data_IF_739360415264
#
_entry.id   IF_739360415264
#
_cell.length_a   1.000
_cell.length_b   1.000
_cell.length_c   1.000
_cell.angle_alpha   90.00
_cell.angle_beta   90.00
_cell.angle_gamma   90.00
#
_symmetry.space_group_name_H-M   'P 1'
#
loop_
_entity.id
_entity.type
_entity.pdbx_description
1 polymer ?
#
# COMPACT_ATOMS: atom_id res chain seq x y z
N UNK A 1 -52.94 11.50 -20.58
CA UNK A 1 -52.81 11.29 -18.83
C UNK A 1 -51.90 10.09 -18.56
N UNK A 2 -51.08 10.51 -17.26
CA UNK A 2 -50.08 9.40 -17.04
C UNK A 2 -50.09 9.30 -15.30
N UNK A 3 -50.66 8.09 -15.44
CA UNK A 3 -50.87 7.54 -13.69
C UNK A 3 -49.86 6.77 -13.25
N UNK A 4 -49.84 7.11 -11.89
CA UNK A 4 -49.08 6.75 -10.77
C UNK A 4 -49.22 5.55 -9.97
N UNK A 5 -48.89 4.70 -9.72
CA UNK A 5 -49.58 3.55 -8.33
C UNK A 5 -48.49 3.14 -7.47
N UNK A 6 -48.48 3.01 -6.28
CA UNK A 6 -47.76 2.60 -5.22
C UNK A 6 -48.66 1.24 -4.88
N UNK A 7 -48.00 0.19 -4.41
CA UNK A 7 -48.36 -1.30 -3.76
C UNK A 7 -49.00 -0.80 -2.51
N UNK A 8 -50.10 -1.41 -2.63
CA UNK A 8 -51.04 -1.07 -1.23
C UNK A 8 -51.08 -3.14 -0.43
N UNK A 9 -50.97 -3.54 -1.14
CA UNK A 9 -51.08 -4.98 -0.80
C UNK A 9 -50.48 -6.06 -1.37
N UNK A 10 -49.67 -7.16 -1.09
CA UNK A 10 -48.98 -8.26 -1.94
C UNK A 10 -49.75 -9.75 -1.70
N UNK A 11 -50.31 -10.31 -2.41
CA UNK A 11 -50.82 -11.69 -2.30
C UNK A 11 -50.34 -12.12 -2.81
N UNK A 12 -50.61 -13.57 -2.71
CA UNK A 12 -50.17 -14.84 -3.14
C UNK A 12 -50.21 -14.97 -4.58
N UNK A 13 -51.31 -14.65 -5.46
CA UNK A 13 -51.99 -14.62 -6.42
C UNK A 13 -51.36 -13.41 -7.13
N UNK A 14 -52.13 -11.95 -6.85
CA UNK A 14 -51.60 -10.83 -7.25
C UNK A 14 -51.46 -9.87 -6.05
N UNK A 15 -50.56 -8.69 -6.81
CA UNK A 15 -50.73 -7.26 -5.68
C UNK A 15 -51.45 -6.57 -6.10
N UNK A 16 -51.83 -5.61 -5.03
CA UNK A 16 -52.91 -4.55 -5.15
C UNK A 16 -51.92 -3.32 -5.35
N UNK A 17 -52.28 -2.75 -6.55
CA UNK A 17 -51.74 -1.09 -6.11
C UNK A 17 -52.79 -0.16 -6.19
N UNK A 18 -52.18 1.20 -5.42
CA UNK A 18 -52.83 1.90 -5.71
C UNK A 18 -52.44 3.51 -6.00
N UNK A 19 -53.52 4.00 -6.79
CA UNK A 19 -53.53 5.45 -7.64
C UNK A 19 -52.57 6.37 -6.10
N UNK A 20 -51.47 6.99 -6.88
CA UNK A 20 -51.05 7.61 -5.53
C UNK A 20 -51.17 8.63 -5.00
N UNK A 21 -52.44 9.48 -6.37
CA UNK A 21 -52.97 10.90 -5.87
C UNK A 21 -54.28 10.81 -5.98
N UNK A 22 -55.28 9.48 -5.96
CA UNK A 22 -56.20 9.85 -5.25
C UNK A 22 -56.30 9.56 -3.59
N UNK A 23 -55.35 8.69 -3.60
CA UNK A 23 -55.25 8.43 -1.89
C UNK A 23 -54.84 10.04 -1.69
N UNK A 24 -54.12 11.40 -1.69
CA UNK A 24 -53.70 12.51 -1.42
C UNK A 24 -54.81 13.11 -1.19
N UNK A 25 -55.95 13.06 -2.32
CA UNK A 25 -57.60 13.80 -2.57
C UNK A 25 -58.68 12.76 -1.13
N UNK A 26 -58.32 11.64 -0.63
CA UNK A 26 -58.98 10.74 0.01
C UNK A 26 -59.37 9.90 -0.82
N UNK A 27 -59.96 9.52 -2.23
CA UNK A 27 -60.06 8.27 -2.36
C UNK A 27 -59.53 7.29 -3.46
N UNK A 28 -59.66 6.27 -2.77
CA UNK A 28 -58.96 5.00 -2.99
C UNK A 28 -59.48 4.17 -4.29
N UNK A 29 -58.71 4.36 -5.50
CA UNK A 29 -58.74 3.68 -6.80
C UNK A 29 -57.26 2.81 -6.61
N UNK A 30 -57.59 1.31 -6.95
CA UNK A 30 -57.10 0.33 -6.78
C UNK A 30 -57.13 -0.11 -7.95
N UNK A 31 -55.74 -1.35 -8.41
CA UNK A 31 -55.72 -1.69 -9.15
C UNK A 31 -54.89 -2.77 -9.35
N UNK A 32 -55.41 -4.26 -9.86
CA UNK A 32 -54.36 -5.55 -10.01
C UNK A 32 -53.86 -5.63 -10.28
N UNK A 33 -52.90 -6.44 -10.13
CA UNK A 33 -51.28 -6.47 -10.95
C UNK A 33 -51.04 -7.87 -11.03
N UNK A 34 -50.46 -8.81 -11.81
CA UNK A 34 -49.49 -9.41 -11.52
C UNK A 34 -48.62 -9.58 -12.55
N UNK A 35 -47.53 -9.88 -11.50
CA UNK A 35 -45.88 -9.99 -11.96
C UNK A 35 -46.18 -8.28 -12.95
N UNK A 36 -45.79 -8.27 -13.54
CA UNK A 36 -45.50 -6.54 -14.20
C UNK A 36 -46.47 -6.01 -15.26
N UNK A 37 -47.78 -6.52 -14.79
CA UNK A 37 -49.05 -6.20 -16.26
C UNK A 37 -50.04 -5.86 -15.16
N UNK A 38 -50.82 -5.07 -15.56
CA UNK A 38 -51.99 -4.30 -14.75
C UNK A 38 -53.20 -5.71 -15.57
N UNK A 39 -54.35 -5.92 -14.97
CA UNK A 39 -55.40 -6.38 -15.27
C UNK A 39 -56.12 -6.09 -16.16
N UNK A 40 -56.34 -4.89 -15.61
CA UNK A 40 -57.46 -4.11 -16.51
C UNK A 40 -56.75 -3.01 -16.95
N UNK A 41 -57.36 -1.41 -18.05
CA UNK A 41 -56.95 -0.84 -18.22
C UNK A 41 -57.02 0.40 -17.01
N UNK A 42 -55.72 1.22 -16.52
CA UNK A 42 -55.25 1.99 -15.53
C UNK A 42 -56.21 3.29 -15.81
N UNK A 43 -56.39 3.86 -17.51
CA UNK A 43 -57.36 4.45 -18.37
C UNK A 43 -58.52 4.46 -17.99
N UNK A 44 -58.95 3.24 -18.01
CA UNK A 44 -60.53 3.15 -17.78
C UNK A 44 -61.35 2.76 -16.51
N UNK A 45 -60.49 2.90 -15.77
CA UNK A 45 -60.96 3.16 -14.15
C UNK A 45 -61.27 4.12 -13.95
N UNK A 46 -62.32 4.80 -13.65
CA UNK A 46 -63.42 6.04 -13.38
C UNK A 46 -62.55 6.69 -12.33
N UNK A 47 -61.68 7.75 -12.62
CA UNK A 47 -60.86 8.26 -11.99
C UNK A 47 -60.33 9.77 -12.37
N UNK A 48 -60.76 11.34 -12.08
CA UNK A 48 -59.98 12.19 -12.86
C UNK A 48 -58.63 12.27 -11.65
N UNK A 49 -57.69 11.67 -12.16
CA UNK A 49 -56.19 12.24 -11.42
C UNK A 49 -55.84 13.61 -12.05
N UNK A 50 -55.61 14.61 -12.30
CA UNK A 50 -55.15 16.06 -12.99
C UNK A 50 -53.64 15.66 -12.65
N UNK A 51 -52.80 15.18 -13.97
CA UNK A 51 -51.65 15.58 -14.25
C UNK A 51 -51.22 16.85 -12.90
N UNK A 52 -50.00 17.17 -12.21
CA UNK A 52 -49.80 18.54 -11.93
C UNK A 52 -49.01 19.12 -13.29
N UNK A 53 -48.11 18.24 -13.79
CA UNK A 53 -47.48 18.97 -15.01
C UNK A 53 -46.73 17.11 -15.43
N UNK A 54 -46.26 16.99 -16.52
CA UNK A 54 -45.63 16.01 -17.33
C UNK A 54 -44.44 16.13 -16.78
N UNK A 55 -43.41 17.34 -15.75
CA UNK A 55 -42.21 17.25 -15.65
C UNK A 55 -42.20 16.89 -14.37
N UNK A 56 -43.12 17.01 -13.49
CA UNK A 56 -43.24 16.76 -12.34
C UNK A 56 -43.03 15.17 -11.79
N UNK A 57 -43.92 14.29 -12.85
CA UNK A 57 -44.37 12.84 -12.47
C UNK A 57 -43.23 12.01 -13.17
N UNK A 58 -42.32 12.44 -14.76
CA UNK A 58 -40.97 12.89 -15.48
C UNK A 58 -39.72 12.48 -13.86
N UNK A 59 -39.74 13.26 -13.48
CA UNK A 59 -38.78 13.73 -11.74
C UNK A 59 -38.64 12.61 -10.99
N UNK A 60 -39.96 12.32 -10.51
CA UNK A 60 -40.38 11.35 -9.67
C UNK A 60 -39.93 10.42 -10.08
N UNK A 61 -40.12 9.87 -11.06
CA UNK A 61 -39.77 8.27 -11.79
C UNK A 61 -38.22 8.31 -11.84
N UNK A 62 -37.66 9.19 -12.52
CA UNK A 62 -36.11 9.23 -13.34
C UNK A 62 -35.39 9.32 -11.74
N UNK A 63 -35.91 10.04 -10.54
CA UNK A 63 -35.62 10.24 -8.73
C UNK A 63 -35.39 8.73 -8.42
N UNK A 64 -36.50 7.81 -8.59
CA UNK A 64 -36.39 7.15 -7.95
C UNK A 64 -36.10 5.93 -8.58
N UNK A 65 -35.72 5.45 -10.05
CA UNK A 65 -34.72 4.83 -10.62
C UNK A 65 -33.09 5.42 -10.35
N UNK A 66 -33.01 6.53 -9.77
CA UNK A 66 -31.52 6.97 -9.59
C UNK A 66 -31.71 6.24 -8.30
N UNK A 67 -32.10 6.01 -7.22
CA UNK A 67 -32.37 5.42 -5.69
C UNK A 67 -32.18 4.12 -5.60
N UNK A 68 -32.92 3.32 -6.64
CA UNK A 68 -32.47 2.25 -6.70
C UNK A 68 -31.13 1.84 -7.28
N UNK A 69 -30.83 2.55 -8.24
CA UNK A 69 -29.57 1.96 -8.47
C UNK A 69 -28.72 2.77 -7.90
N UNK A 70 -28.64 3.86 -6.95
CA UNK A 70 -27.88 3.99 -5.67
C UNK A 70 -27.58 2.52 -4.97
N UNK A 71 -28.91 2.37 -4.83
CA UNK A 71 -29.13 1.25 -3.76
C UNK A 71 -28.45 -0.07 -4.09
N UNK A 72 -27.99 -0.27 -5.68
CA UNK A 72 -27.50 -1.63 -5.94
C UNK A 72 -26.20 -1.36 -6.56
N UNK A 73 -25.85 -0.30 -6.11
CA UNK A 73 -23.88 0.24 -6.99
C UNK A 73 -23.40 0.31 -5.98
N UNK A 74 -22.33 -0.52 -6.39
CA UNK A 74 -21.07 -0.50 -5.01
C UNK A 74 -20.20 0.62 -5.29
N UNK A 75 -20.54 1.55 -6.93
CA UNK A 75 -19.60 3.19 -6.83
C UNK A 75 -20.56 4.00 -5.78
N UNK A 76 -21.61 3.90 -5.38
CA UNK A 76 -22.19 4.62 -4.21
C UNK A 76 -21.41 4.73 -3.11
N UNK A 77 -20.87 3.48 -2.42
CA UNK A 77 -20.06 3.66 -1.12
C UNK A 77 -19.22 4.29 -1.04
N UNK A 78 -19.30 5.13 -0.06
CA UNK A 78 -18.62 6.30 0.25
C UNK A 78 -18.92 7.76 -0.83
N UNK A 79 -20.05 8.26 -0.96
CA UNK A 79 -20.37 8.83 -1.55
C UNK A 79 -21.32 9.90 -0.28
N UNK A 80 -20.46 11.44 -0.62
CA UNK A 80 -21.92 12.41 0.47
C UNK A 80 -23.09 12.73 0.30
N UNK A 81 -24.29 12.51 0.39
CA UNK A 81 -25.52 13.51 0.03
C UNK A 81 -25.59 14.16 -0.95
N UNK A 82 -24.46 15.31 -0.52
CA UNK A 82 -24.29 16.48 -1.40
C UNK A 82 -23.98 15.89 -3.15
N UNK A 83 -23.23 14.78 -3.05
CA UNK A 83 -22.31 14.32 -4.55
C UNK A 83 -23.42 14.07 -5.11
N UNK A 84 -24.00 13.26 -4.62
CA UNK A 84 -25.45 12.25 -4.78
C UNK A 84 -26.11 13.61 -5.91
N UNK A 85 -26.84 14.48 -5.02
CA UNK A 85 -27.60 15.73 -5.67
C UNK A 85 -27.25 16.29 -6.59
N UNK A 86 -25.72 16.73 -6.30
CA UNK A 86 -24.70 16.93 -7.68
C UNK A 86 -24.72 16.58 -8.90
N UNK A 87 -25.25 15.01 -8.91
CA UNK A 87 -25.03 13.86 -10.01
C UNK A 87 -26.64 13.58 -10.46
N UNK A 88 -27.35 13.85 -9.41
CA UNK A 88 -28.96 14.12 -9.99
C UNK A 88 -28.97 15.03 -10.89
N UNK A 89 -28.40 16.42 -10.60
CA UNK A 89 -28.62 17.42 -11.25
C UNK A 89 -27.79 17.15 -12.54
N UNK A 90 -26.87 17.23 -12.76
CA UNK A 90 -26.08 16.91 -14.03
C UNK A 90 -26.56 15.58 -14.86
N UNK A 91 -26.83 14.62 -14.77
CA UNK A 91 -28.05 13.52 -15.38
C UNK A 91 -29.24 14.13 -15.77
N UNK A 92 -29.36 15.40 -15.23
CA UNK A 92 -30.77 15.78 -15.61
C UNK A 92 -30.61 16.99 -16.54
N UNK A 93 -29.49 17.25 -16.87
CA UNK A 93 -28.74 18.36 -17.81
C UNK A 93 -28.70 17.78 -19.20
N UNK A 94 -27.96 16.65 -18.78
CA UNK A 94 -27.50 15.44 -19.84
C UNK A 94 -28.32 15.51 -20.46
N UNK A 95 -29.42 15.08 -19.96
CA UNK A 95 -30.72 14.15 -20.86
C UNK A 95 -31.24 15.11 -21.73
N UNK A 96 -30.74 16.33 -21.83
CA UNK A 96 -31.47 17.09 -23.22
C UNK A 96 -31.74 16.92 -24.08
N UNK A 97 -32.60 16.66 -25.04
CA UNK A 97 -32.77 16.35 -26.20
C UNK A 97 -33.85 17.59 -27.16
N UNK A 98 -33.34 18.17 -28.56
CA UNK A 98 -34.09 18.67 -29.28
C UNK A 98 -35.65 18.93 -29.26
N UNK A 99 -36.13 18.04 -28.89
CA UNK A 99 -38.06 18.22 -29.43
C UNK A 99 -38.50 18.27 -28.30
N UNK A 100 -37.78 18.46 -26.98
CA UNK A 100 -38.76 18.84 -25.52
C UNK A 100 -38.20 19.30 -24.56
N UNK A 101 -37.57 20.78 -24.89
CA UNK A 101 -37.13 21.70 -24.37
C UNK A 101 -37.72 22.04 -23.13
N UNK A 102 -39.19 22.85 -23.00
CA UNK A 102 -40.50 23.01 -21.88
C UNK A 102 -40.68 21.65 -20.77
N UNK A 103 -40.27 20.62 -20.86
CA UNK A 103 -40.48 19.16 -20.12
C UNK A 103 -38.81 19.07 -19.68
N UNK A 104 -37.98 19.03 -20.31
CA UNK A 104 -36.59 19.61 -19.74
C UNK A 104 -36.34 20.49 -18.66
N UNK A 105 -36.87 21.51 -18.98
CA UNK A 105 -36.50 22.88 -17.85
C UNK A 105 -37.58 22.29 -16.63
N UNK A 106 -38.84 21.84 -16.50
CA UNK A 106 -39.46 21.46 -15.86
C UNK A 106 -39.04 20.37 -15.24
N UNK A 107 -38.65 19.52 -15.40
CA UNK A 107 -38.21 18.15 -14.89
C UNK A 107 -36.60 18.41 -14.35
N UNK A 108 -35.73 19.50 -14.43
CA UNK A 108 -34.57 20.11 -13.99
C UNK A 108 -35.42 20.84 -12.17
N UNK A 109 -36.48 22.02 -12.85
CA UNK A 109 -37.01 22.92 -12.06
C UNK A 109 -37.45 21.97 -11.34
N UNK A 110 -38.42 20.72 -11.33
CA UNK A 110 -39.07 20.10 -10.03
C UNK A 110 -37.80 19.52 -9.74
N UNK A 111 -36.93 19.04 -9.72
CA UNK A 111 -35.42 17.99 -8.95
C UNK A 111 -34.92 19.32 -7.81
N UNK A 112 -34.71 20.08 -8.73
CA UNK A 112 -33.92 21.29 -7.92
C UNK A 112 -35.22 21.74 -6.49
N UNK A 113 -36.28 22.01 -6.91
CA UNK A 113 -37.56 22.29 -6.20
C UNK A 113 -37.13 23.83 -5.22
N UNK A 114 -37.03 23.69 -3.42
CA UNK A 114 -36.24 24.43 -3.12
C UNK A 114 -34.59 24.14 -2.03
N UNK A 115 -34.32 23.56 -3.53
CA UNK A 115 -33.06 22.97 -3.20
C UNK A 115 -32.59 21.69 -2.55
N UNK A 116 -31.66 21.83 -2.06
CA UNK A 116 -30.74 19.93 -1.76
C UNK A 116 -31.62 19.84 -0.44
N UNK A 117 -32.59 20.71 0.41
CA UNK A 117 -33.30 20.06 1.58
C UNK A 117 -34.21 19.11 1.37
N UNK A 118 -34.63 19.60 0.09
CA UNK A 118 -35.58 18.70 -0.05
C UNK A 118 -35.55 17.28 -0.81
N UNK A 119 -34.56 16.47 -1.06
CA UNK A 119 -34.12 15.30 -1.40
C UNK A 119 -33.06 14.95 -0.18
N UNK A 120 -32.00 15.70 0.89
CA UNK A 120 -31.60 15.39 1.53
C UNK A 120 -31.76 14.29 2.27
N UNK A 121 -32.50 14.21 2.81
CA UNK A 121 -33.87 13.20 3.62
C UNK A 121 -33.30 11.42 3.32
N UNK A 122 -34.20 11.57 1.49
CA UNK A 122 -34.58 10.72 0.94
C UNK A 122 -32.58 9.81 0.36
N UNK A 123 -32.25 10.84 -0.25
CA UNK A 123 -30.76 10.73 -0.42
C UNK A 123 -30.05 9.97 1.17
N UNK A 124 -29.89 10.50 1.73
CA UNK A 124 -29.33 9.94 3.09
C UNK A 124 -29.53 8.51 3.30
N UNK A 125 -31.28 8.19 3.55
CA UNK A 125 -31.64 6.70 3.78
C UNK A 125 -31.57 6.04 2.80
N UNK A 126 -31.06 6.28 1.41
CA UNK A 126 -30.70 5.36 0.48
C UNK A 126 -29.29 5.04 0.62
N UNK A 127 -28.38 5.71 0.68
CA UNK A 127 -26.58 6.15 1.05
C UNK A 127 -26.28 5.00 2.30
N UNK A 128 -27.65 5.30 3.30
CA UNK A 128 -27.63 4.70 4.58
C UNK A 128 -27.73 3.26 4.39
N UNK A 129 -27.80 2.32 3.52
CA UNK A 129 -27.83 1.05 3.08
C UNK A 129 -26.30 0.38 2.72
N UNK A 130 -25.41 1.61 2.46
CA UNK A 130 -24.15 1.05 2.34
C UNK A 130 -23.36 1.14 3.66
N UNK A 131 -23.94 2.08 4.67
CA UNK A 131 -22.90 2.44 6.17
C UNK A 131 -22.79 0.86 6.62
N UNK A 132 -23.20 -0.02 6.43
CA UNK A 132 -22.90 -1.47 7.46
C UNK A 132 -21.95 -2.18 6.05
N UNK A 133 -22.12 -1.95 5.07
CA UNK A 133 -21.33 -2.37 4.45
C UNK A 133 -20.19 -2.05 4.05
N UNK A 134 -19.58 -0.74 5.34
CA UNK A 134 -18.51 0.11 5.08
C UNK A 134 -17.43 -0.77 5.87
N UNK A 135 -16.49 -1.36 5.27
CA UNK A 135 -15.06 -1.88 5.79
C UNK A 135 -14.88 -0.76 7.28
N UNK A 136 -14.54 -0.98 7.98
CA UNK A 136 -13.96 -0.29 9.13
C UNK A 136 -12.96 -1.17 9.91
N UNK A 137 -11.96 -0.96 10.86
CA UNK A 137 -11.28 -1.89 11.76
C UNK A 137 -11.71 -3.19 12.53
N UNK A 138 -13.42 -2.57 13.02
CA UNK A 138 -13.94 -3.39 14.02
C UNK A 138 -14.73 -4.13 12.74
N UNK A 139 -15.03 -4.14 11.84
CA UNK A 139 -15.88 -4.69 10.47
C UNK A 139 -15.24 -4.63 9.30
N UNK A 140 -15.24 -5.88 8.84
CA UNK A 140 -14.71 -6.08 7.45
C UNK A 140 -15.79 -6.89 7.06
N UNK A 141 -16.43 -6.11 5.74
CA UNK A 141 -17.50 -7.16 4.89
C UNK A 141 -16.96 -8.50 4.43
N UNK A 142 -17.90 -9.52 3.99
CA UNK A 142 -17.43 -10.69 3.98
C UNK A 142 -16.95 -10.81 2.44
N UNK A 143 -17.02 -10.06 1.98
CA UNK A 143 -16.98 -9.81 0.13
C UNK A 143 -15.18 -9.38 0.43
N UNK A 144 -14.75 -9.26 1.22
CA UNK A 144 -13.23 -8.34 1.19
C UNK A 144 -13.12 -9.24 1.88
N UNK A 145 -13.06 -10.28 3.02
CA UNK A 145 -12.45 -11.08 3.86
C UNK A 145 -11.89 -12.30 2.80
N UNK A 146 -12.15 -12.53 1.61
CA UNK A 146 -12.10 -13.81 1.11
C UNK A 146 -12.00 -13.15 -0.55
N UNK A 147 -10.96 -14.11 -1.03
CA UNK A 147 -10.09 -13.70 -2.70
C UNK A 147 -11.41 -14.54 -3.40
N UNK A 148 -11.51 -13.87 -5.02
CA UNK A 148 -12.14 -14.71 -5.75
C UNK A 148 -12.26 -15.70 -5.88
N UNK A 149 -11.17 -16.83 -5.26
CA UNK A 149 -11.40 -18.29 -5.24
C UNK A 149 -12.06 -18.80 -3.87
N UNK A 150 -12.82 -17.98 -2.76
CA UNK A 150 -13.68 -18.25 -1.73
C UNK A 150 -12.33 -18.10 -0.39
N UNK A 151 -10.66 -18.34 -1.11
CA UNK A 151 -9.88 -18.56 0.22
C UNK A 151 -10.05 -17.09 1.48
N UNK A 152 -9.60 -17.23 2.35
CA UNK A 152 -9.76 -16.43 3.43
C UNK A 152 -7.97 -15.84 3.11
N UNK A 153 -8.76 -14.01 3.43
CA UNK A 153 -7.37 -13.25 3.00
C UNK A 153 -7.29 -12.55 4.09
N UNK A 154 -8.30 -12.15 5.22
CA UNK A 154 -8.12 -11.52 6.31
C UNK A 154 -7.79 -12.39 7.36
N UNK A 155 -6.79 -12.57 7.92
CA UNK A 155 -5.77 -13.70 8.53
C UNK A 155 -5.69 -13.19 10.23
N UNK A 156 -6.40 -11.97 10.61
CA UNK A 156 -6.41 -11.41 12.09
C UNK A 156 -6.90 -10.17 12.05
N UNK A 157 -7.77 -9.78 12.67
CA UNK A 157 -8.66 -9.21 12.42
C UNK A 157 -8.89 -8.35 14.07
N UNK A 158 -8.45 -6.68 14.21
CA UNK A 158 -8.65 -6.67 15.81
C UNK A 158 -9.05 -4.94 15.55
N UNK A 159 -9.75 -4.26 16.42
CA UNK A 159 -9.83 -2.18 15.95
C UNK A 159 -8.46 -1.90 15.86
N UNK A 160 -7.18 -2.59 15.80
CA UNK A 160 -5.88 -1.68 15.82
C UNK A 160 -5.22 -2.18 14.96
N UNK A 161 -5.44 -3.68 14.29
CA UNK A 161 -4.53 -4.33 13.80
C UNK A 161 -5.63 -5.51 12.72
N UNK A 162 -4.88 -5.60 11.52
CA UNK A 162 -5.19 -6.77 10.36
C UNK A 162 -4.40 -6.92 9.70
N UNK A 163 -4.05 -8.58 9.48
CA UNK A 163 -2.85 -9.42 8.50
C UNK A 163 -4.14 -9.82 7.27
N UNK A 164 -3.40 -9.31 6.00
CA UNK A 164 -3.77 -9.96 5.09
C UNK A 164 -3.05 -11.09 4.12
N UNK A 165 -3.17 -11.70 3.74
CA UNK A 165 -2.32 -12.77 2.92
C UNK A 165 -2.88 -13.68 2.34
N UNK A 166 -2.70 -14.15 1.34
CA UNK A 166 -2.94 -15.63 0.41
C UNK A 166 -2.18 -16.94 0.73
N UNK A 167 -2.35 -17.83 1.41
CA UNK A 167 -2.07 -19.23 2.12
C UNK A 167 -1.50 -19.84 0.54
N UNK A 168 -1.76 -20.10 -0.48
CA UNK A 168 -1.81 -20.47 -1.79
C UNK A 168 -1.06 -19.62 -2.52
N UNK A 169 -0.48 -17.93 -2.54
CA UNK A 169 0.55 -17.37 -3.55
C UNK A 169 1.61 -17.78 -2.06
N UNK A 170 1.57 -18.07 -0.85
CA UNK A 170 2.74 -18.26 -0.31
C UNK A 170 3.70 -19.36 -0.26
N UNK A 171 2.67 -20.50 -0.40
CA UNK A 171 2.50 -22.19 -1.00
C UNK A 171 3.46 -22.03 -2.07
N UNK A 172 2.76 -21.17 -3.48
CA UNK A 172 3.49 -20.99 -4.59
C UNK A 172 4.72 -20.17 -4.41
N UNK A 173 4.97 -19.58 -3.77
CA UNK A 173 6.46 -18.78 -3.70
C UNK A 173 6.98 -19.94 -3.04
N UNK A 174 7.04 -20.22 -2.36
CA UNK A 174 8.12 -21.43 -2.04
C UNK A 174 8.02 -22.37 -2.85
N UNK A 175 6.97 -23.10 -4.01
CA UNK A 175 7.73 -23.78 -4.75
C UNK A 175 8.44 -23.73 -5.89
N UNK A 176 8.08 -22.20 -6.32
CA UNK A 176 9.02 -21.25 -7.09
C UNK A 176 10.40 -21.11 -6.36
N UNK A 177 10.94 -21.18 -5.26
CA UNK A 177 12.25 -21.04 -4.60
C UNK A 177 12.63 -19.69 -4.02
N UNK A 178 11.68 -19.08 -2.84
CA UNK A 178 11.70 -18.28 -1.93
C UNK A 178 13.12 -18.35 -1.50
N UNK A 179 13.61 -17.05 -1.58
CA UNK A 179 15.37 -17.19 -0.70
C UNK A 179 15.45 -15.72 0.07
N UNK A 180 14.78 -14.83 -0.87
CA UNK A 180 15.25 -13.60 0.45
C UNK A 180 13.31 -12.68 0.90
N UNK A 181 13.26 -12.54 2.21
CA UNK A 181 12.28 -11.60 2.17
C UNK A 181 13.01 -10.50 2.53
N UNK A 182 12.09 -9.00 2.20
CA UNK A 182 11.91 -8.02 2.49
C UNK A 182 11.16 -7.02 2.93
N UNK A 183 11.47 -6.52 3.97
CA UNK A 183 9.66 -5.95 4.16
C UNK A 183 9.93 -4.62 5.07
N UNK A 184 9.01 -4.00 5.20
CA UNK A 184 9.10 -2.29 5.12
C UNK A 184 7.55 -1.79 5.12
N UNK A 185 7.70 -0.58 5.96
CA UNK A 185 6.35 0.04 6.72
C UNK A 185 6.18 1.73 6.09
N UNK A 186 4.88 1.66 5.58
CA UNK A 186 4.77 2.65 4.79
C UNK A 186 3.23 3.35 5.96
N UNK A 187 3.46 4.94 5.63
CA UNK A 187 2.70 5.53 6.67
C UNK A 187 1.28 6.54 5.84
N UNK A 188 1.51 6.46 4.23
CA UNK A 188 0.62 7.41 3.66
C UNK A 188 -0.66 5.68 2.91
N UNK A 189 -0.31 4.77 3.51
CA UNK A 189 -1.15 3.90 2.80
C UNK A 189 -1.99 3.15 3.89
N UNK A 190 -1.61 3.74 5.32
CA UNK A 190 -2.69 3.33 6.10
C UNK A 190 -4.48 3.70 6.47
N UNK A 191 -5.08 3.13 6.55
CA UNK A 191 -6.92 3.56 6.39
C UNK A 191 -6.96 4.64 6.56
N UNK A 192 -7.50 5.60 5.94
CA UNK A 192 -8.71 6.85 7.18
C UNK A 192 -9.13 6.61 8.56
N UNK A 193 -9.56 5.31 8.51
CA UNK A 193 -10.20 5.03 9.83
C UNK A 193 -9.11 4.76 11.27
N UNK A 194 -7.80 4.82 10.82
CA UNK A 194 -6.79 4.94 11.93
C UNK A 194 -6.19 6.32 12.08
N UNK A 195 -6.65 7.07 11.48
CA UNK A 195 -6.74 8.23 12.42
C UNK A 195 -4.99 9.07 11.94
N UNK A 196 -4.30 8.49 10.68
CA UNK A 196 -2.82 8.89 10.19
C UNK A 196 -2.40 8.37 11.59
N UNK A 197 -2.53 7.49 12.52
CA UNK A 197 -1.72 6.84 13.75
C UNK A 197 -1.00 5.83 13.15
N UNK A 198 -1.46 5.05 12.36
CA UNK A 198 -1.06 3.52 12.07
C UNK A 198 0.01 3.72 10.55
N UNK A 199 0.36 2.65 9.99
CA UNK A 199 1.09 2.07 8.83
C UNK A 199 0.31 0.92 8.04
N UNK A 200 0.54 0.94 6.70
CA UNK A 200 0.97 -0.45 6.07
C UNK A 200 2.41 -1.08 6.03
N UNK A 201 2.35 -2.07 6.95
CA UNK A 201 3.53 -2.68 6.89
C UNK A 201 3.41 -4.57 5.98
N UNK A 202 4.50 -4.34 4.77
CA UNK A 202 4.03 -5.27 3.55
C UNK A 202 5.85 -6.43 3.95
N UNK A 203 4.99 -7.48 3.60
CA UNK A 203 6.31 -8.47 3.35
C UNK A 203 6.58 -8.90 2.25
N UNK A 204 7.74 -8.80 1.85
CA UNK A 204 7.64 -9.24 -0.08
C UNK A 204 8.65 -10.33 0.30
N UNK A 205 8.21 -11.59 -1.08
CA UNK A 205 9.20 -12.75 -1.28
C UNK A 205 10.12 -12.58 -2.59
N UNK A 206 10.71 -12.35 -2.60
CA UNK A 206 12.48 -12.79 -3.84
C UNK A 206 12.02 -14.61 -3.95
N UNK A 207 11.64 -15.00 -5.15
CA UNK A 207 11.81 -16.22 -5.59
C UNK A 207 12.83 -15.95 -6.63
N UNK A 208 12.69 -17.61 -6.95
CA UNK A 208 13.32 -17.65 -8.11
C UNK A 208 13.42 -17.18 -8.98
N UNK A 209 15.01 -16.73 -10.06
CA UNK A 209 14.97 -15.46 -11.25
C UNK A 209 14.78 -14.33 -10.84
N UNK A 210 14.68 -13.86 -9.42
CA UNK A 210 14.42 -12.67 -9.33
C UNK A 210 13.19 -11.93 -9.11
N UNK A 211 12.12 -13.09 -9.32
CA UNK A 211 10.56 -12.59 -8.91
C UNK A 211 10.41 -11.92 -7.85
N UNK A 212 9.58 -10.71 -7.89
CA UNK A 212 9.58 -10.29 -6.65
C UNK A 212 8.07 -10.40 -6.50
N UNK A 213 7.26 -10.29 -5.23
CA UNK A 213 5.91 -10.33 -4.79
C UNK A 213 5.99 -10.07 -3.68
N UNK A 214 4.35 -9.26 -3.40
CA UNK A 214 4.14 -8.98 -1.74
C UNK A 214 3.58 -10.51 -1.41
N UNK A 215 3.28 -11.27 -0.33
CA UNK A 215 3.20 -12.16 0.50
C UNK A 215 2.15 -11.50 1.84
N UNK A 216 2.52 -10.58 2.15
CA UNK A 216 2.06 -10.13 3.58
C UNK A 216 1.34 -8.77 3.82
N UNK A 217 0.06 -8.33 4.21
CA UNK A 217 0.01 -7.15 4.35
C UNK A 217 -0.34 -7.00 5.65
N UNK A 218 0.23 -6.19 6.33
CA UNK A 218 -0.55 -5.87 8.00
C UNK A 218 -1.10 -4.64 8.15
N UNK A 219 -1.73 -3.63 8.56
CA UNK A 219 -2.47 -2.90 8.89
C UNK A 219 -2.26 -2.51 10.43
N UNK A 220 -1.39 -1.99 11.11
CA UNK A 220 -0.83 -1.43 12.90
C UNK A 220 -1.02 0.14 12.34
N UNK A 221 -1.57 0.16 14.16
CA UNK A 221 -1.54 1.57 14.93
C UNK A 221 -0.13 1.32 15.82
N UNK A 222 0.47 0.04 15.77
CA UNK A 222 1.55 0.03 17.15
C UNK A 222 2.92 -0.58 16.17
N UNK A 223 3.81 0.03 16.56
CA UNK A 223 5.44 -0.48 15.90
C UNK A 223 6.32 -0.86 16.65
N UNK A 224 5.58 -1.86 17.77
CA UNK A 224 6.19 -3.04 18.57
C UNK A 224 6.69 -3.99 18.08
N UNK A 225 7.71 -4.67 19.12
CA UNK A 225 8.32 -5.95 18.76
C UNK A 225 7.54 -7.04 18.97
N UNK A 226 6.62 -7.09 19.37
CA UNK A 226 5.38 -8.17 19.45
C UNK A 226 4.21 -8.45 18.81
N UNK A 227 3.99 -7.06 17.85
CA UNK A 227 2.87 -6.69 16.33
C UNK A 227 3.90 -7.24 15.53
N UNK A 228 5.28 -7.15 15.21
CA UNK A 228 5.88 -7.65 14.17
C UNK A 228 6.04 -9.04 14.25
N UNK A 229 6.10 -9.13 16.04
CA UNK A 229 6.60 -10.96 15.70
C UNK A 229 5.39 -11.36 15.32
N UNK A 230 4.11 -11.38 15.87
CA UNK A 230 2.67 -11.63 15.16
C UNK A 230 2.80 -12.38 13.57
N UNK A 231 3.10 -11.01 13.23
CA UNK A 231 3.12 -10.81 11.75
C UNK A 231 4.34 -12.32 11.21
N UNK A 232 5.36 -11.99 11.66
CA UNK A 232 6.39 -12.59 11.28
C UNK A 232 6.19 -14.62 11.58
N UNK A 233 5.61 -14.71 12.79
CA UNK A 233 5.18 -16.03 12.90
C UNK A 233 3.79 -16.72 12.38
N UNK A 234 2.98 -15.81 11.92
CA UNK A 234 2.49 -16.59 11.29
C UNK A 234 2.92 -16.45 9.51
N UNK A 235 3.39 -15.87 9.01
CA UNK A 235 4.52 -16.25 7.95
C UNK A 235 5.60 -17.40 8.22
N UNK A 236 6.06 -17.44 9.12
CA UNK A 236 7.00 -18.81 9.17
C UNK A 236 6.53 -19.68 9.44
N UNK A 237 5.02 -20.13 10.02
CA UNK A 237 4.37 -21.31 9.88
C UNK A 237 3.96 -21.72 8.77
N UNK A 238 3.57 -20.96 7.89
CA UNK A 238 3.31 -20.96 6.33
C UNK A 238 4.13 -21.46 5.68
N UNK A 239 5.78 -20.83 5.59
CA UNK A 239 6.73 -20.97 5.48
C UNK A 239 7.38 -22.67 5.39
N UNK A 240 7.17 -23.20 7.07
CA UNK A 240 7.75 -24.27 7.56
C UNK A 240 6.88 -25.58 6.74
N UNK A 241 5.65 -25.09 6.63
CA UNK A 241 4.65 -25.87 6.23
C UNK A 241 4.19 -25.97 5.35
N UNK A 242 4.55 -25.54 4.23
CA UNK A 242 5.36 -25.54 2.87
C UNK A 242 6.50 -25.62 2.45
N UNK A 243 7.42 -25.98 3.25
CA UNK A 243 9.12 -26.80 2.82
C UNK A 243 10.08 -25.69 2.65
N UNK A 244 9.96 -24.31 2.56
CA UNK A 244 10.36 -23.32 2.71
C UNK A 244 12.04 -23.48 2.78
N UNK A 245 12.84 -23.24 2.83
CA UNK A 245 14.20 -23.18 3.36
C UNK A 245 14.28 -22.51 4.17
N UNK A 246 15.30 -23.03 5.42
CA UNK A 246 15.44 -22.29 7.00
C UNK A 246 16.36 -21.19 6.61
N UNK A 247 17.16 -20.93 6.20
CA UNK A 247 18.22 -20.37 5.90
C UNK A 247 17.80 -18.89 4.85
N UNK A 248 16.86 -18.62 5.13
CA UNK A 248 16.36 -17.58 4.45
C UNK A 248 16.95 -16.15 4.87
N UNK A 249 17.07 -15.48 3.61
CA UNK A 249 18.19 -14.16 3.49
C UNK A 249 16.56 -12.89 4.05
N UNK A 250 16.95 -12.25 5.06
CA UNK A 250 15.85 -11.19 5.77
C UNK A 250 16.49 -9.98 5.86
N UNK A 251 16.02 -9.12 4.51
CA UNK A 251 16.35 -7.85 4.47
C UNK A 251 15.72 -6.33 4.95
N UNK A 252 15.83 -5.86 6.26
CA UNK A 252 14.51 -4.85 6.92
C UNK A 252 15.20 -3.73 6.66
N UNK A 253 14.18 -2.46 7.22
CA UNK A 253 15.13 -1.12 7.67
C UNK A 253 15.68 -1.38 9.02
N UNK A 254 16.58 -0.22 9.68
CA UNK A 254 16.84 -0.18 10.72
C UNK A 254 15.31 0.43 11.62
N UNK A 255 14.69 -0.45 11.74
CA UNK A 255 13.74 0.18 13.39
C UNK A 255 13.72 -1.22 14.18
N UNK A 256 14.53 -0.99 15.11
CA UNK A 256 14.49 -1.67 16.32
C UNK A 256 13.61 -2.85 16.65
N UNK A 257 12.89 -2.69 16.65
CA UNK A 257 11.37 -3.52 17.32
C UNK A 257 11.24 -4.30 15.75
N UNK A 258 10.89 -4.24 14.50
CA UNK A 258 11.24 -5.21 13.24
C UNK A 258 12.28 -6.15 13.60
N UNK A 259 13.57 -5.58 13.46
CA UNK A 259 14.46 -6.57 13.84
C UNK A 259 14.55 -7.47 14.93
N UNK A 260 13.76 -6.91 16.29
CA UNK A 260 14.26 -7.70 17.09
C UNK A 260 13.07 -8.72 17.13
N UNK A 261 11.75 -8.73 16.37
CA UNK A 261 10.80 -9.37 16.18
C UNK A 261 11.39 -10.65 14.93
N UNK A 262 12.23 -10.29 14.16
CA UNK A 262 12.47 -11.45 12.99
C UNK A 262 13.93 -12.32 13.47
N UNK A 263 14.62 -11.99 14.26
CA UNK A 263 15.89 -12.32 14.95
C UNK A 263 15.19 -13.29 15.59
N UNK A 264 14.16 -12.91 16.78
CA UNK A 264 13.53 -14.14 17.59
C UNK A 264 12.11 -14.77 16.58
N UNK A 265 11.74 -14.56 15.77
CA UNK A 265 10.87 -15.24 14.68
C UNK A 265 11.64 -16.72 13.97
N UNK A 266 12.79 -15.75 13.58
CA UNK A 266 13.72 -16.44 12.12
C UNK A 266 14.96 -16.36 12.39
N UNK A 267 15.39 -17.58 13.74
CA UNK A 267 16.94 -18.24 14.17
C UNK A 267 17.62 -18.28 12.85
N UNK A 268 17.08 -19.06 11.59
CA UNK A 268 17.86 -19.50 11.03
C UNK A 268 18.13 -19.06 9.77
N UNK A 269 17.73 -17.66 10.00
CA UNK A 269 17.45 -17.02 8.85
C UNK A 269 19.15 -16.40 8.87
N UNK A 270 19.47 -15.24 7.92
CA UNK A 270 20.41 -14.72 7.73
C UNK A 270 19.74 -12.88 7.71
N UNK A 271 19.70 -12.17 8.88
CA UNK A 271 19.29 -11.45 9.05
C UNK A 271 19.98 -9.94 8.56
N UNK A 272 19.68 -9.25 7.81
CA UNK A 272 20.47 -7.94 7.18
C UNK A 272 19.84 -6.90 7.10
N UNK A 273 20.61 -5.74 7.35
CA UNK A 273 19.32 -4.20 7.34
C UNK A 273 19.95 -3.78 6.01
N UNK A 274 19.19 -2.67 5.48
CA UNK A 274 19.09 -1.99 4.21
C UNK A 274 19.94 -1.05 4.05
N UNK A 275 21.20 -1.41 3.25
CA UNK A 275 22.19 -0.37 2.70
C UNK A 275 21.77 0.90 2.47
N UNK A 276 20.56 0.91 2.17
CA UNK A 276 20.35 2.33 1.75
C UNK A 276 19.67 2.98 3.14
N UNK A 277 18.96 2.50 3.86
CA UNK A 277 18.82 3.21 4.94
C UNK A 277 19.85 3.57 6.17
N UNK A 278 21.10 2.34 6.15
CA UNK A 278 22.16 2.57 6.59
C UNK A 278 23.03 4.06 6.20
N UNK A 279 23.03 3.86 5.29
CA UNK A 279 24.00 5.36 4.38
C UNK A 279 22.83 6.75 4.79
N UNK A 280 21.59 6.56 4.93
CA UNK A 280 20.63 7.99 5.16
C UNK A 280 21.31 8.04 7.03
N UNK A 281 21.32 6.77 7.56
CA UNK A 281 21.57 7.18 8.89
C UNK A 281 22.94 7.68 9.29
N UNK A 282 23.68 7.52 8.53
CA UNK A 282 25.00 8.11 8.71
C UNK A 282 25.29 9.36 7.91
N UNK A 283 24.64 9.52 6.75
CA UNK A 283 24.72 10.88 6.15
C UNK A 283 23.50 12.00 7.44
N UNK A 284 22.80 12.00 7.54
CA UNK A 284 21.78 12.57 8.67
C UNK A 284 21.96 12.50 10.06
N UNK A 285 23.68 11.63 9.89
CA UNK A 285 24.24 11.95 11.79
C UNK A 285 25.65 12.75 11.26
N UNK A 286 26.28 12.74 10.14
CA UNK A 286 27.42 13.74 9.71
C UNK A 286 26.51 15.04 9.33
N UNK A 287 25.65 15.00 9.06
CA UNK A 287 25.07 16.67 8.48
C UNK A 287 24.52 17.27 10.38
N UNK A 288 24.01 16.44 10.82
CA UNK A 288 23.92 16.80 12.19
C UNK A 288 24.94 17.07 13.05
N UNK A 289 26.01 16.56 12.33
CA UNK A 289 26.99 17.20 13.76
C UNK A 289 28.54 18.24 12.64
N UNK A 290 27.17 18.52 11.63
CA UNK A 290 28.21 19.75 11.25
C UNK A 290 29.12 19.45 9.77
N UNK A 291 29.27 18.17 10.01
CA UNK A 291 30.89 17.98 9.00
C UNK A 291 30.32 18.33 7.56
N UNK A 292 29.01 18.58 7.00
CA UNK A 292 28.99 18.52 5.56
C UNK A 292 29.94 19.41 5.02
N UNK A 293 29.88 20.42 5.42
CA UNK A 293 30.87 21.84 4.76
C UNK A 293 31.99 21.16 4.52
N UNK A 294 32.79 20.46 5.27
CA UNK A 294 34.04 20.31 4.96
C UNK A 294 34.24 18.64 3.83
N UNK A 295 32.84 18.70 3.33
CA UNK A 295 32.81 17.42 2.39
C UNK A 295 32.40 18.61 0.78
N UNK A 296 32.07 19.63 0.73
CA UNK A 296 31.66 20.17 -0.50
C UNK A 296 31.41 21.66 -0.02
N UNK A 297 32.01 22.70 -1.18
CA UNK A 297 32.04 24.13 -0.76
C UNK A 297 33.28 24.91 -0.84
N UNK A 298 33.20 25.64 0.26
CA UNK A 298 34.60 26.50 0.21
C UNK A 298 35.25 26.04 1.16
N UNK A 299 34.18 25.49 2.39
CA UNK A 299 35.60 25.16 3.18
C UNK A 299 35.72 23.66 3.33
N UNK A 300 35.94 23.37 1.88
CA UNK A 300 36.25 21.71 2.14
C UNK A 300 37.73 21.67 2.66
N UNK A 301 37.76 20.43 3.07
CA UNK A 301 39.14 19.85 3.74
C UNK A 301 39.32 18.50 2.68
N UNK A 302 40.48 18.12 2.12
CA UNK A 302 40.71 16.95 1.34
C UNK A 302 40.43 15.86 2.57
N UNK A 303 41.17 16.01 3.61
CA UNK A 303 41.34 14.71 4.47
C UNK A 303 39.79 14.25 4.95
N UNK A 304 39.21 15.05 5.31
CA UNK A 304 37.76 14.79 5.94
C UNK A 304 36.82 14.36 4.90
N UNK A 305 36.97 14.79 3.44
CA UNK A 305 36.91 14.12 2.18
C UNK A 305 37.09 12.68 2.29
N UNK A 306 38.24 12.09 2.34
CA UNK A 306 38.67 10.71 1.91
C UNK A 306 38.62 10.49 3.26
N UNK A 307 38.27 10.33 4.19
CA UNK A 307 38.02 9.84 5.37
C UNK A 307 36.95 8.98 5.08
N UNK A 308 35.85 10.60 5.20
CA UNK A 308 34.18 10.18 4.96
C UNK A 308 34.02 9.18 3.62
N UNK A 309 34.68 8.92 2.88
CA UNK A 309 34.72 7.72 1.41
C UNK A 309 34.77 6.43 2.09
N UNK A 310 36.14 6.49 2.69
CA UNK A 310 36.87 5.73 3.42
C UNK A 310 35.42 4.78 4.24
N UNK A 311 34.98 5.97 5.27
CA UNK A 311 34.05 4.88 6.34
C UNK A 311 32.50 4.69 5.40
N UNK A 312 31.96 5.30 4.21
CA UNK A 312 31.16 4.91 3.57
C UNK A 312 30.95 3.59 2.95
N UNK A 313 32.93 3.23 2.36
CA UNK A 313 33.29 2.13 1.87
C UNK A 313 33.00 1.05 2.52
N UNK A 314 33.35 1.16 4.04
CA UNK A 314 33.42 -0.10 5.10
C UNK A 314 32.01 -1.45 4.73
N UNK A 315 30.63 -0.73 4.18
CA UNK A 315 29.55 -1.54 4.38
C UNK A 315 29.73 -2.90 3.16
N UNK A 316 30.81 -2.53 1.71
CA UNK A 316 31.73 -3.53 1.29
C UNK A 316 32.38 -4.57 2.09
N UNK A 317 33.14 -3.80 2.82
CA UNK A 317 34.22 -4.51 3.42
C UNK A 317 34.31 -5.96 4.22
N UNK A 318 34.94 -6.78 4.37
CA UNK A 318 34.77 -8.31 5.20
C UNK A 318 34.73 -7.00 6.23
N UNK A 319 34.46 -8.11 7.51
CA UNK A 319 34.12 -7.65 9.05
C UNK A 319 35.78 -7.86 9.48
N UNK A 320 36.47 -8.79 9.31
CA UNK A 320 37.70 -9.35 9.42
C UNK A 320 38.65 -7.80 9.17
N UNK A 321 38.75 -7.26 8.36
CA UNK A 321 39.57 -6.28 7.48
C UNK A 321 39.65 -4.74 8.12
N UNK A 322 37.82 -4.47 9.00
CA UNK A 322 38.04 -3.76 9.65
C UNK A 322 39.00 -2.57 10.61
N UNK A 323 39.56 -3.90 11.38
CA UNK A 323 41.09 -3.21 12.09
C UNK A 323 41.79 -2.31 11.31
N UNK A 324 41.69 -2.77 10.01
CA UNK A 324 43.04 -2.25 9.13
C UNK A 324 42.87 -0.88 8.71
N UNK A 325 41.43 -0.68 8.60
CA UNK A 325 40.84 1.42 8.16
C UNK A 325 41.38 1.89 9.37
N UNK A 326 42.76 3.16 9.12
CA UNK A 326 43.14 4.03 9.88
C UNK A 326 41.93 4.88 9.66
N UNK A 327 41.29 5.34 8.68
CA UNK A 327 40.41 5.84 9.82
C UNK A 327 38.88 5.72 10.76
N UNK A 328 38.97 4.48 10.76
CA UNK A 328 38.19 3.67 12.28
C UNK A 328 39.50 3.88 13.50
N UNK A 329 40.35 4.65 13.25
CA UNK A 329 41.11 5.11 14.66
C UNK A 329 41.09 6.21 15.31
N UNK A 330 41.04 7.62 14.29
CA UNK A 330 40.51 8.52 14.89
C UNK A 330 40.04 9.47 13.53
N UNK A 331 40.05 10.76 14.58
CA UNK A 331 39.88 12.25 13.27
C UNK A 331 40.88 12.23 12.43
N UNK A 332 40.33 12.54 11.52
CA UNK A 332 41.47 13.09 10.29
C UNK A 332 42.37 14.44 10.10
N UNK A 333 41.98 14.62 11.50
CA UNK A 333 42.60 16.46 11.32
C UNK A 333 43.65 16.23 12.34
N UNK A 334 44.09 17.54 12.81
CA UNK A 334 44.97 17.64 13.70
C UNK A 334 44.16 18.05 15.31
N UNK A 335 43.92 18.18 16.64
CA UNK A 335 43.20 18.64 17.57
C UNK A 335 43.09 19.70 17.46
N UNK A 336 43.71 21.14 17.10
CA UNK A 336 43.29 22.07 17.03
C UNK A 336 42.10 22.35 15.98
N UNK A 337 41.92 21.79 14.98
CA UNK A 337 40.90 21.89 13.87
C UNK A 337 39.67 21.70 14.07
N UNK A 338 38.89 22.95 14.16
CA UNK A 338 37.29 22.71 14.11
C UNK A 338 36.80 21.98 14.26
N UNK A 339 36.77 20.85 12.69
CA UNK A 339 36.14 19.94 12.86
C UNK A 339 36.81 18.25 13.44
N UNK A 340 37.72 18.47 14.59
CA UNK A 340 38.13 17.59 15.34
C UNK A 340 37.34 16.85 15.85
N UNK A 341 36.77 17.56 16.66
CA UNK A 341 35.58 17.24 17.86
C UNK A 341 34.40 16.53 17.07
N UNK A 342 34.04 17.29 16.05
CA UNK A 342 32.85 16.78 15.20
C UNK A 342 32.97 15.37 14.44
N UNK A 343 34.15 15.16 14.24
CA UNK A 343 34.92 13.70 13.76
C UNK A 343 35.14 12.75 14.43
N UNK A 344 35.44 13.27 15.55
CA UNK A 344 35.61 12.67 17.25
C UNK A 344 33.95 12.03 17.18
N UNK A 345 32.86 12.68 17.47
CA UNK A 345 31.59 12.13 17.99
C UNK A 345 31.68 11.61 16.87
N UNK A 346 30.89 11.54 15.61
CA UNK A 346 30.59 10.60 14.58
C UNK A 346 31.79 9.26 14.77
N UNK A 347 32.66 9.43 14.87
CA UNK A 347 33.12 7.59 15.40
C UNK A 347 33.25 7.19 16.41
N UNK A 348 32.35 8.00 17.65
CA UNK A 348 32.22 7.77 18.82
C UNK A 348 30.67 6.76 18.53
N UNK A 349 29.49 7.47 18.04
CA UNK A 349 28.25 6.99 17.40
C UNK A 349 28.66 5.96 16.60
N UNK A 350 29.49 6.02 15.27
CA UNK A 350 29.67 4.62 14.64
C UNK A 350 30.25 3.47 15.51
N UNK A 351 30.75 3.60 16.53
CA UNK A 351 31.54 2.34 17.45
C UNK A 351 30.03 2.58 18.25
N UNK A 352 29.69 3.18 18.67
CA UNK A 352 28.47 2.43 19.52
C UNK A 352 27.51 1.95 18.88
N UNK A 353 26.65 2.37 17.86
CA UNK A 353 25.50 2.49 16.97
C UNK A 353 26.04 0.97 16.10
N UNK A 354 26.89 1.04 15.69
CA UNK A 354 27.38 -0.10 13.96
C UNK A 354 28.08 -0.77 14.42
N UNK A 355 29.22 -0.27 15.08
CA UNK A 355 30.33 -1.91 15.38
C UNK A 355 30.04 -2.72 16.51
N UNK A 356 30.45 -2.17 17.72
CA UNK A 356 29.55 -2.73 18.90
C UNK A 356 28.04 -2.93 18.71
N UNK A 357 27.51 -2.23 18.77
CA UNK A 357 25.69 -1.89 18.87
C UNK A 357 24.92 -2.96 18.39
N UNK A 358 23.58 -2.69 18.32
CA UNK A 358 22.46 -4.10 18.51
C UNK A 358 22.69 -3.88 16.66
N UNK A 359 23.11 -2.91 15.70
CA UNK A 359 23.08 -3.53 14.47
C UNK A 359 24.63 -4.05 13.72
N UNK A 360 25.62 -4.13 14.54
CA UNK A 360 27.17 -5.13 14.16
C UNK A 360 27.18 -5.66 13.77
N UNK A 361 25.74 -6.41 13.29
CA UNK A 361 25.93 -7.32 12.44
C UNK A 361 25.38 -7.77 11.30
N UNK A 362 24.37 -6.28 10.67
CA UNK A 362 23.36 -6.44 10.07
C UNK A 362 23.88 -5.87 8.93
N UNK A 363 24.62 -4.68 8.81
CA UNK A 363 25.05 -3.78 7.16
C UNK A 363 26.42 -4.22 6.86
N UNK A 364 26.83 -5.54 6.95
CA UNK A 364 27.76 -5.77 5.87
C UNK A 364 27.66 -6.23 4.84
N UNK A 365 27.87 -5.90 3.94
CA UNK A 365 27.45 -6.50 2.17
C UNK A 365 28.49 -6.96 1.63
N UNK A 366 29.80 -7.04 1.99
CA UNK A 366 30.53 -7.79 1.30
C UNK A 366 30.11 -9.43 0.53
N UNK A 367 30.11 -9.57 -0.53
CA UNK A 367 29.82 -10.89 -1.08
C UNK A 367 28.29 -10.97 -0.98
N UNK A 368 27.73 -9.52 -0.97
CA UNK A 368 26.03 -9.61 -1.24
C UNK A 368 25.96 -9.07 -2.63
N UNK A 369 25.77 -9.86 -3.92
CA UNK A 369 25.97 -8.94 -5.18
C UNK A 369 24.79 -8.26 -5.40
N UNK A 370 23.26 -9.25 -4.65
CA UNK A 370 21.94 -8.55 -5.33
C UNK A 370 21.20 -8.41 -3.59
N UNK A 371 19.80 -7.73 -3.86
CA UNK A 371 18.94 -7.72 -2.68
C UNK A 371 19.54 -6.89 -1.31
N UNK A 372 20.65 -6.15 -1.59
CA UNK A 372 21.27 -5.06 -0.22
C UNK A 372 20.33 -4.21 0.25
N UNK A 373 19.29 -3.81 -0.34
CA UNK A 373 18.09 -2.78 -0.13
C UNK A 373 16.53 -3.09 -0.22
N UNK A 374 15.96 -2.34 0.67
CA UNK A 374 14.49 -2.52 0.06
C UNK A 374 13.43 -1.86 -0.71
N UNK A 375 14.53 -1.40 -1.45
CA UNK A 375 13.44 -0.99 -2.71
C UNK A 375 12.70 -1.11 -3.42
N UNK A 376 12.83 -2.88 -3.33
CA UNK A 376 11.51 -3.29 -3.83
C UNK A 376 10.51 -2.92 -3.41
N UNK A 377 10.42 -2.95 -1.76
CA UNK A 377 9.22 -2.60 -1.11
C UNK A 377 8.82 -1.19 -1.35
N UNK A 378 9.83 -0.25 -1.26
CA UNK A 378 9.76 1.25 -1.65
C UNK A 378 9.07 1.29 -2.86
N UNK A 379 9.29 0.45 -3.83
CA UNK A 379 9.05 1.24 -5.50
C UNK A 379 7.65 0.28 -5.22
N UNK A 380 7.31 -1.05 -4.62
CA UNK A 380 6.03 -1.65 -4.30
C UNK A 380 5.34 0.01 -3.81
N UNK A 381 5.57 0.11 -3.00
CA UNK A 381 4.72 1.27 -1.70
C UNK A 381 4.26 2.73 -2.91
N UNK A 382 5.30 2.98 -3.51
CA UNK A 382 5.31 3.87 -4.52
C UNK A 382 4.12 3.70 -5.69
N UNK A 383 4.43 2.36 -6.46
CA UNK A 383 3.08 1.69 -7.13
C UNK A 383 1.48 2.11 -6.52
N UNK A 384 1.41 1.13 -5.65
CA UNK A 384 0.13 1.27 -4.24
C UNK A 384 -0.03 2.77 -4.53
N UNK A 385 0.79 3.62 -4.18
CA UNK A 385 0.44 5.17 -4.03
C UNK A 385 -0.31 6.05 -5.49
N UNK A 386 -0.01 5.28 -6.39
CA UNK A 386 -0.19 5.75 -7.90
C UNK A 386 -2.22 5.00 -7.99
N UNK A 387 -1.77 3.76 -7.96
CA UNK A 387 -3.25 2.83 -7.71
C UNK A 387 -3.88 3.65 -6.66
N UNK A 388 -3.71 3.91 -5.74
CA UNK A 388 -5.00 4.44 -4.77
C UNK A 388 -5.14 5.70 -5.25
N UNK A 389 -4.41 7.03 -5.29
CA UNK A 389 -4.31 8.07 -5.78
C UNK A 389 -4.94 9.01 -4.41
N UNK A 390 -4.47 8.55 -3.93
CA UNK A 390 -4.86 9.16 -2.38
C UNK A 390 -3.93 8.90 -1.32
N UNK A 391 -3.78 9.55 -0.51
CA UNK A 391 -2.89 9.63 0.90
C UNK A 391 -3.82 9.11 2.00
N UNK A 392 -3.75 7.71 2.50
CA UNK A 392 -4.88 7.09 3.55
C UNK A 392 -6.22 6.82 2.65
N UNK A 393 -6.24 5.49 2.39
CA UNK A 393 -7.45 5.21 1.50
C UNK A 393 -8.28 5.02 2.44
N UNK A 394 -10.01 4.67 2.35
CA UNK A 394 -10.55 4.04 2.83
C UNK A 394 -10.07 2.48 3.11
N UNK A 395 -10.59 1.71 4.24
CA UNK A 395 -9.94 0.62 4.30
C UNK A 395 -10.88 -0.76 3.35
N UNK A 396 -11.72 -0.06 3.06
CA UNK A 396 -12.43 -0.90 1.85
C UNK A 396 -11.71 -0.45 0.90
N UNK A 397 -11.23 -0.03 0.22
CA UNK A 397 -10.66 0.64 -1.43
C UNK A 397 -9.38 -0.13 -0.80
N UNK A 398 -8.41 -0.03 0.01
CA UNK A 398 -7.03 -0.50 -0.02
C UNK A 398 -7.41 -2.04 0.46
N UNK A 399 -8.53 -2.74 0.77
CA UNK A 399 -8.23 -3.98 1.02
C UNK A 399 -8.49 -4.61 -0.68
N UNK A 400 -9.45 -4.21 -1.38
CA UNK A 400 -9.46 -4.21 -2.59
C UNK A 400 -7.98 -4.75 -3.81
N UNK A 401 -7.55 -3.50 -3.31
CA UNK A 401 -6.13 -3.19 -3.98
C UNK A 401 -5.23 -4.04 -3.65
N UNK A 402 -5.43 -4.15 -2.47
CA UNK A 402 -4.28 -5.75 -1.71
C UNK A 402 -4.68 -7.00 -2.53
N UNK A 403 -6.38 -7.11 -2.92
CA UNK A 403 -6.42 -8.29 -3.20
C UNK A 403 -6.08 -8.37 -4.68
N UNK A 404 -5.88 -7.65 -5.40
CA UNK A 404 -5.71 -7.65 -7.28
C UNK A 404 -4.06 -7.43 -6.93
N UNK A 405 -3.09 -6.44 -6.28
CA UNK A 405 -2.16 -6.76 -5.76
C UNK A 405 -1.58 -8.51 -5.53
N UNK A 406 -2.12 -9.14 -4.33
CA UNK A 406 -2.36 -10.60 -4.71
C UNK A 406 -2.51 -11.35 -5.87
N UNK A 407 -3.27 -11.20 -6.33
CA UNK A 407 -4.03 -11.93 -7.78
C UNK A 407 -2.43 -11.47 -8.71
N UNK A 408 -1.89 -10.32 -8.87
CA UNK A 408 -1.02 -10.10 -9.54
C UNK A 408 0.44 -11.08 -9.39
N UNK A 409 0.45 -10.78 -7.93
CA UNK A 409 1.50 -11.50 -7.24
C UNK A 409 1.27 -12.86 -7.39
N UNK A 410 0.54 -13.63 -7.50
CA UNK A 410 -0.05 -15.64 -7.68
C UNK A 410 0.40 -15.51 -9.22
N UNK A 411 -0.05 -14.98 -10.34
CA UNK A 411 0.16 -14.60 -11.67
C UNK A 411 1.60 -14.84 -12.06
N UNK A 412 2.37 -14.25 -11.32
CA UNK A 412 3.78 -13.54 -11.31
C UNK A 412 4.82 -15.18 -10.69
N UNK A 413 4.17 -15.67 -9.90
CA UNK A 413 4.50 -16.85 -9.75
C UNK A 413 3.84 -18.01 -10.26
N UNK A 414 3.14 -18.64 -10.75
CA UNK A 414 2.59 -19.00 -11.75
C UNK A 414 3.38 -18.81 -13.35
N UNK A 415 4.11 -17.79 -13.83
CA UNK A 415 4.66 -17.40 -14.86
C UNK A 415 6.13 -17.73 -14.45
N UNK A 416 6.63 -17.81 -13.13
CA UNK A 416 8.12 -18.37 -12.77
C UNK A 416 8.06 -19.65 -12.76
N UNK A 417 7.23 -20.35 -12.60
CA UNK A 417 6.80 -21.99 -12.55
C UNK A 417 7.33 -22.00 -14.04
N UNK A 418 5.75 -21.86 -15.05
CA UNK A 418 6.41 -22.04 -16.74
C UNK A 418 7.16 -21.64 -17.42
N UNK A 419 8.15 -20.61 -16.62
CA UNK A 419 9.21 -19.95 -17.79
C UNK A 419 10.13 -19.62 -16.29
N UNK A 420 11.11 -20.85 -15.89
CA UNK A 420 12.24 -20.99 -14.88
C UNK A 420 13.34 -20.28 -15.51
N UNK A 421 13.73 -19.74 -16.58
CA UNK A 421 14.89 -19.12 -17.38
C UNK A 421 14.40 -17.67 -17.47
N UNK A 422 13.33 -17.42 -17.42
CA UNK A 422 12.66 -15.70 -17.26
C UNK A 422 13.56 -14.93 -15.95
N UNK A 423 14.72 -14.48 -16.16
CA UNK A 423 14.97 -13.78 -15.20
C UNK A 423 14.19 -12.38 -15.21
N UNK A 424 13.85 -11.67 -14.23
CA UNK A 424 13.35 -10.02 -13.57
C UNK A 424 14.07 -9.06 -14.84
N UNK A 425 13.64 -8.30 -15.74
CA UNK A 425 14.12 -7.28 -16.35
C UNK A 425 14.35 -6.15 -15.39
N UNK A 426 15.52 -5.94 -15.69
CA UNK A 426 16.07 -4.82 -14.81
C UNK A 426 16.37 -3.39 -16.07
N UNK A 427 16.46 -2.12 -15.92
CA UNK A 427 17.04 -0.98 -16.49
C UNK A 427 18.34 -1.24 -16.66
N UNK A 428 19.05 -0.88 -17.77
CA UNK A 428 20.34 -0.93 -18.22
C UNK A 428 21.42 -0.69 -17.38
N UNK A 429 20.94 0.37 -16.43
CA UNK A 429 21.78 1.69 -15.34
C UNK A 429 21.88 0.51 -14.42
N UNK A 430 21.45 -0.36 -13.93
CA UNK A 430 20.58 -0.92 -12.98
C UNK A 430 21.39 -2.05 -12.76
N UNK A 431 21.78 -2.79 -14.34
CA UNK A 431 22.45 -3.89 -14.78
C UNK A 431 23.60 -3.44 -14.56
N UNK A 432 24.07 -2.39 -15.24
CA UNK A 432 26.17 -1.86 -15.28
C UNK A 432 26.14 -1.92 -13.70
N UNK A 433 25.20 -0.80 -13.12
CA UNK A 433 25.72 -1.01 -11.86
C UNK A 433 26.14 -2.23 -10.88
N UNK A 434 25.13 -3.06 -10.95
CA UNK A 434 25.31 -4.21 -10.42
C UNK A 434 26.89 -5.23 -10.60
N UNK A 435 27.09 -4.89 -12.29
CA UNK A 435 28.81 -5.53 -12.56
C UNK A 435 29.37 -4.71 -12.03
N UNK A 436 29.64 -3.30 -12.22
CA UNK A 436 30.32 -2.76 -11.14
C UNK A 436 30.93 -3.11 -9.96
N UNK A 437 29.93 -3.45 -9.34
CA UNK A 437 30.13 -3.51 -8.03
C UNK A 437 30.35 -5.12 -7.62
N UNK A 438 29.94 -5.74 -8.72
CA UNK A 438 30.61 -7.53 -8.83
C UNK A 438 31.94 -7.52 -8.89
N UNK A 439 32.47 -6.87 -10.26
CA UNK A 439 33.79 -6.61 -10.81
C UNK A 439 34.43 -6.33 -9.60
N UNK A 440 34.45 -5.50 -8.87
CA UNK A 440 35.13 -4.29 -7.28
C UNK A 440 35.48 -5.33 -6.49
N UNK A 441 34.39 -6.28 -6.18
CA UNK A 441 34.30 -7.16 -5.10
C UNK A 441 35.29 -8.06 -5.40
N UNK A 442 34.51 -8.95 -6.11
CA UNK A 442 35.70 -10.13 -6.78
C UNK A 442 36.84 -9.86 -6.75
N UNK A 443 37.57 -8.68 -7.97
CA UNK A 443 38.94 -8.21 -7.94
C UNK A 443 39.60 -8.27 -6.67
N UNK A 444 38.72 -7.33 -5.61
CA UNK A 444 39.72 -8.05 -4.22
C UNK A 444 39.61 -8.56 -3.58
N UNK A 445 38.39 -9.56 -3.98
CA UNK A 445 38.34 -11.08 -3.04
C UNK A 445 40.11 -11.93 -3.52
N UNK A 446 39.88 -11.99 -4.70
CA UNK A 446 40.82 -12.14 -5.50
C UNK A 446 42.09 -12.05 -4.80
N UNK A 447 42.17 -10.44 -4.75
CA UNK A 447 44.02 -9.98 -4.04
C UNK A 447 43.79 -10.88 -2.25
N UNK A 448 42.51 -10.73 -1.76
CA UNK A 448 42.34 -11.13 -0.67
C UNK A 448 43.06 -12.73 -0.39
N UNK A 449 42.92 -13.41 -1.27
CA UNK A 449 42.97 -15.07 -1.20
C UNK A 449 44.43 -15.20 -1.54
N UNK A 450 44.91 -14.35 -2.23
CA UNK A 450 46.61 -14.04 -2.47
C UNK A 450 47.79 -13.36 -1.50
N UNK A 451 46.63 -12.63 -0.22
CA UNK A 451 47.74 -12.46 0.92
C UNK A 451 48.76 -11.70 1.13
N UNK A 452 48.37 -10.71 -0.39
CA UNK A 452 49.55 -9.73 -0.58
C UNK A 452 48.38 -8.35 -0.50
N UNK A 453 47.66 -8.41 0.93
CA UNK A 453 46.89 -6.76 0.71
C UNK A 453 47.85 -5.92 1.98
N UNK A 454 48.14 -4.96 1.56
CA UNK A 454 48.62 -3.85 2.12
C UNK A 454 47.35 -3.16 3.02
N UNK A 455 47.52 -1.91 4.15
CA UNK A 455 46.29 -1.33 4.75
C UNK A 455 45.69 -0.03 3.59
N UNK A 456 46.65 0.10 2.83
CA UNK A 456 46.16 1.11 2.20
C UNK A 456 45.96 0.78 0.54
N UNK A 457 45.96 -0.34 0.76
CA UNK A 457 44.69 -1.34 -0.34
C UNK A 457 43.38 -1.48 -0.15
N UNK A 458 43.37 -2.14 1.36
CA UNK A 458 42.09 -1.95 1.54
C UNK A 458 41.42 -0.75 1.70
N UNK A 459 42.21 0.27 2.37
CA UNK A 459 41.62 2.06 1.96
C UNK A 459 40.99 2.36 0.56
N UNK A 460 41.87 1.98 -0.50
CA UNK A 460 41.52 2.66 -1.53
C UNK A 460 40.31 1.48 -2.16
N UNK A 461 40.39 0.41 -1.51
CA UNK A 461 39.01 -0.37 -1.71
C UNK A 461 37.53 0.08 -1.25
N UNK A 462 37.49 0.49 0.06
CA UNK A 462 36.75 1.33 0.57
C UNK A 462 36.44 3.05 -0.54
N UNK A 463 37.50 3.31 -0.61
CA UNK A 463 36.88 4.39 -1.31
C UNK A 463 36.58 4.17 -2.81
N UNK A 464 36.88 2.96 -2.80
CA UNK A 464 36.21 2.94 -4.67
C UNK A 464 34.94 2.36 -4.15
N UNK A 465 34.80 1.53 -3.39
CA UNK A 465 33.02 1.55 -3.10
C UNK A 465 31.90 2.13 -2.70
N UNK A 466 32.78 3.26 -2.23
CA UNK A 466 31.82 4.29 -1.85
C UNK A 466 31.20 5.26 -2.51
N UNK A 467 31.30 5.11 -3.42
CA UNK A 467 30.42 5.47 -4.96
C UNK A 467 29.31 4.84 -5.30
N UNK A 468 29.24 3.67 -4.67
CA UNK A 468 28.20 2.91 -4.76
C UNK A 468 27.01 2.95 -3.69
N UNK A 469 27.64 3.90 -2.47
CA UNK A 469 26.85 4.43 -1.01
C UNK A 469 26.13 5.58 -1.73
N UNK A 470 24.89 5.44 -1.17
CA UNK A 470 24.28 6.47 -1.27
C UNK A 470 24.77 7.81 -0.58
N UNK A 471 24.19 8.95 -0.95
CA UNK A 471 25.18 10.57 -0.38
C UNK A 471 23.58 10.96 0.37
N UNK A 472 22.49 10.80 -0.53
CA UNK A 472 20.57 10.95 0.27
C UNK A 472 20.89 10.97 1.94
N UNK A 473 20.30 12.18 2.36
CA UNK A 473 19.64 12.18 3.92
C UNK A 473 18.64 12.62 4.60
N UNK A 474 17.69 12.24 3.23
CA UNK A 474 16.16 12.37 3.43
C UNK A 474 15.69 11.93 4.95
#
# INVERSE_FOLDING_TARGET
>A
MVYSFSILRKNNTFDVYRCIRCQSQGSYVKIKVVGNEFQENPCSIGHICPSQTVAFDANIRKFYEEMQSIRGDSNSLGMRVKQIWYKGLREREESRTESDEAVHDGVVSEYYGIGFEMRKRQIARNLAIHKDKRATMANVPSDLQCLCDGALFLQEQSERFHIYFSERTIQKACSVGLNVLVADGVHSAQPKELARSGQLYSVHGVCGNGVEVPLVYAITTKKTTAIYKKIFEKLKTLLQSFGAREDLRIVLDFEKSSINAAKRTFAGAQLEGCSFHMAQAWNRRKDKLGLRQYLCGPTRERRISRWWEMLKGLVFLPKRLRARVRALEGPPVPRGHDAYRKCARFLRYLRNTWLSGMYKNLWCKWKKFEMRTTNLAEAFHSSLQKILNCDHPPLGTLIRVLKDLDLEAKCALYRAERMPLEGKRLRRRDVLRREKITAEMTSFDHRLRMGRLRNHQVEKYCIRMARFVSNKSI
#
